data_IF_170714524463
#
_entry.id   IF_170714524463
#
_cell.length_a   1.000
_cell.length_b   1.000
_cell.length_c   1.000
_cell.angle_alpha   90.00
_cell.angle_beta   90.00
_cell.angle_gamma   90.00
#
_symmetry.space_group_name_H-M   'P 1'
#
loop_
_entity.id
_entity.type
_entity.pdbx_description
1 polymer ?
#
# COMPACT_ATOMS: atom_id res chain seq x y z
N UNK A 1 10.52 -4.36 -14.99
CA UNK A 1 9.65 -3.60 -14.53
C UNK A 1 9.37 -4.02 -13.29
N UNK A 2 8.88 -5.43 -13.21
CA UNK A 2 9.00 -6.24 -12.19
C UNK A 2 10.26 -6.29 -10.98
N UNK A 3 11.37 -5.93 -11.39
CA UNK A 3 12.06 -5.65 -10.59
C UNK A 3 12.43 -4.79 -9.38
N UNK A 4 11.86 -3.64 -10.20
CA UNK A 4 11.73 -2.00 -9.41
C UNK A 4 10.30 -2.17 -8.15
N UNK A 5 9.46 -3.06 -8.58
CA UNK A 5 8.49 -2.56 -7.01
C UNK A 5 8.74 -4.06 -6.00
N UNK A 6 8.92 -5.16 -6.53
CA UNK A 6 8.92 -6.45 -5.46
C UNK A 6 10.32 -5.67 -4.46
N UNK A 7 11.40 -5.12 -4.76
CA UNK A 7 12.25 -4.08 -3.47
C UNK A 7 11.31 -3.45 -3.00
N UNK A 8 10.64 -2.50 -3.52
CA UNK A 8 9.34 -1.34 -2.88
C UNK A 8 8.81 -2.52 -1.78
N UNK A 9 8.07 -3.33 -2.28
CA UNK A 9 7.32 -3.84 -1.88
C UNK A 9 7.66 -4.80 -0.33
N UNK A 10 8.99 -5.03 -0.68
CA UNK A 10 9.70 -5.90 0.34
C UNK A 10 10.80 -4.94 1.18
N UNK A 11 11.23 -4.13 0.41
CA UNK A 11 11.52 -2.64 1.59
C UNK A 11 10.42 -2.08 2.51
N UNK A 12 9.21 -2.08 1.56
CA UNK A 12 8.05 -1.50 2.86
C UNK A 12 7.75 -2.84 3.62
N UNK A 13 7.72 -4.10 3.81
CA UNK A 13 7.91 -4.56 5.32
C UNK A 13 8.84 -4.66 5.65
N UNK A 14 9.92 -4.36 5.09
CA UNK A 14 11.34 -3.90 6.26
C UNK A 14 11.62 -3.17 6.51
N UNK A 15 11.10 -1.87 5.59
CA UNK A 15 11.14 -0.02 6.60
C UNK A 15 10.10 -0.50 7.93
N UNK A 16 8.57 -0.75 7.56
CA UNK A 16 7.84 -0.32 8.55
C UNK A 16 8.12 -1.37 9.43
N UNK A 17 8.99 -2.24 9.32
CA UNK A 17 9.05 -3.19 10.83
C UNK A 17 10.83 -3.31 11.32
N UNK A 18 11.56 -3.73 10.52
CA UNK A 18 13.15 -3.68 10.62
C UNK A 18 14.16 -2.51 10.55
N UNK A 19 13.83 -1.57 9.60
CA UNK A 19 14.89 -0.76 9.34
C UNK A 19 14.80 0.48 9.82
N UNK A 20 13.58 1.00 10.28
CA UNK A 20 13.59 1.93 11.23
C UNK A 20 13.65 1.51 12.39
N UNK A 21 13.29 -0.02 13.20
CA UNK A 21 13.67 -0.42 14.47
C UNK A 21 14.98 -1.05 14.54
N UNK A 22 16.02 -0.96 13.86
CA UNK A 22 17.18 -1.11 13.65
C UNK A 22 17.48 -0.88 15.32
N UNK A 23 17.84 -1.90 16.60
CA UNK A 23 18.20 -1.73 17.65
C UNK A 23 19.55 -0.66 17.76
N UNK A 24 20.36 -0.33 16.86
CA UNK A 24 21.22 0.91 16.93
C UNK A 24 20.91 2.36 16.64
N UNK A 25 19.66 2.66 16.46
CA UNK A 25 18.97 3.95 16.15
C UNK A 25 18.74 4.55 18.01
N UNK A 26 19.68 5.96 17.89
CA UNK A 26 18.76 6.78 19.06
C UNK A 26 17.48 6.39 19.76
N UNK A 27 17.11 6.85 20.57
CA UNK A 27 15.73 6.75 20.92
C UNK A 27 14.83 8.09 20.17
N UNK A 28 15.73 8.82 19.78
CA UNK A 28 15.08 9.88 19.17
C UNK A 28 15.14 9.95 17.97
N UNK A 29 15.39 8.97 17.37
CA UNK A 29 15.14 8.85 15.30
C UNK A 29 13.82 7.14 15.57
N UNK A 30 13.98 6.17 16.66
CA UNK A 30 12.85 5.71 16.46
C UNK A 30 11.39 5.89 17.18
N UNK A 31 11.64 7.31 17.92
CA UNK A 31 10.42 8.19 18.19
C UNK A 31 9.71 8.74 16.76
N UNK A 32 10.84 9.98 16.11
CA UNK A 32 10.88 10.42 14.96
C UNK A 32 9.74 9.10 13.38
N UNK A 33 10.53 8.13 13.66
CA UNK A 33 10.02 7.20 12.61
C UNK A 33 8.49 6.32 13.17
N UNK A 34 8.36 6.25 14.45
CA UNK A 34 6.98 6.05 14.84
C UNK A 34 5.86 7.31 14.56
N UNK A 35 6.35 8.04 14.51
CA UNK A 35 5.32 9.62 14.23
C UNK A 35 5.11 9.44 12.58
N UNK A 36 6.37 9.44 11.83
CA UNK A 36 5.72 9.62 10.78
C UNK A 36 5.62 8.51 9.72
N UNK A 37 5.69 7.29 10.68
CA UNK A 37 4.91 5.94 9.85
C UNK A 37 3.91 5.99 9.49
N UNK A 38 2.67 6.72 10.69
CA UNK A 38 1.33 6.59 9.87
C UNK A 38 0.94 7.40 9.71
N UNK A 39 2.01 8.82 9.22
CA UNK A 39 1.48 9.63 8.46
C UNK A 39 1.95 9.91 7.03
N UNK A 40 2.96 8.67 6.65
CA UNK A 40 3.10 8.14 5.50
C UNK A 40 2.33 6.97 4.71
N UNK A 41 2.14 6.16 5.73
CA UNK A 41 1.30 4.73 5.13
C UNK A 41 0.05 4.87 6.08
N UNK A 42 -1.10 5.73 5.31
CA UNK A 42 -2.32 5.53 5.39
C UNK A 42 -3.13 4.51 4.85
N UNK A 43 -3.82 3.80 5.51
CA UNK A 43 -5.29 2.86 4.84
C UNK A 43 -5.30 3.16 3.33
N UNK A 44 -5.74 4.16 2.80
CA UNK A 44 -5.25 4.40 1.37
C UNK A 44 -4.10 4.10 0.45
N UNK A 45 -2.67 4.49 1.19
CA UNK A 45 -1.82 4.42 0.62
C UNK A 45 -1.83 2.64 0.61
N UNK A 46 -2.24 2.35 1.54
CA UNK A 46 -1.93 0.31 1.55
C UNK A 46 -2.89 -0.25 0.91
N UNK A 47 -3.88 0.25 0.45
CA UNK A 47 -4.95 -0.35 -0.44
C UNK A 47 -4.10 -0.27 -2.14
N UNK A 48 -3.95 0.89 -2.31
CA UNK A 48 -3.22 1.63 -3.84
C UNK A 48 -1.89 0.56 -3.72
N UNK A 49 -0.87 0.45 -3.03
CA UNK A 49 0.04 -0.61 -2.87
C UNK A 49 -0.83 -1.82 -3.36
N UNK A 50 -1.33 -2.70 -2.70
CA UNK A 50 -1.72 -3.99 -2.59
C UNK A 50 -2.42 -4.05 -4.31
N UNK A 51 -3.34 -3.41 -4.28
CA UNK A 51 -3.59 -3.40 -5.52
C UNK A 51 -2.56 -3.14 -6.75
N UNK A 52 -2.23 -2.79 -6.84
CA UNK A 52 -0.86 -2.26 -7.94
C UNK A 52 0.28 -3.32 -8.15
N UNK A 53 0.12 -3.80 -7.20
CA UNK A 53 0.94 -5.12 -7.12
C UNK A 53 0.53 -6.17 -7.52
N UNK A 54 -0.27 -6.78 -7.49
CA UNK A 54 -1.51 -7.54 -7.85
C UNK A 54 -1.84 -7.57 -9.57
N UNK A 55 -2.09 -6.26 -9.88
CA UNK A 55 -2.68 -5.48 -11.34
C UNK A 55 -1.38 -5.86 -11.97
N UNK A 56 0.04 -5.14 -11.37
CA UNK A 56 1.19 -5.09 -12.25
C UNK A 56 1.93 -6.68 -12.33
N UNK A 57 1.51 -7.86 -11.25
CA UNK A 57 2.10 -9.16 -11.47
C UNK A 57 1.21 -9.85 -12.47
N UNK A 58 0.06 -9.12 -12.97
CA UNK A 58 -0.87 -10.45 -13.76
C UNK A 58 -0.44 -9.63 -15.32
N UNK A 59 -0.22 -8.35 -15.53
CA UNK A 59 -0.04 -7.85 -16.39
C UNK A 59 1.59 -8.10 -16.85
N UNK A 60 2.40 -7.86 -15.89
CA UNK A 60 4.02 -8.71 -16.13
C UNK A 60 3.63 -10.26 -16.42
N UNK A 61 3.08 -10.86 -16.02
CA UNK A 61 2.89 -12.17 -16.23
C UNK A 61 2.44 -12.42 -17.85
N UNK A 62 1.25 -11.40 -18.45
CA UNK A 62 0.98 -11.46 -19.65
C UNK A 62 2.35 -11.00 -20.81
N UNK A 63 3.08 -10.12 -20.06
CA UNK A 63 3.86 -9.50 -21.12
C UNK A 63 4.96 -10.44 -21.11
N UNK A 64 5.47 -10.97 -19.83
CA UNK A 64 6.31 -12.09 -19.97
C UNK A 64 5.92 -13.10 -21.12
N UNK A 65 4.85 -13.86 -21.06
CA UNK A 65 4.62 -14.47 -22.32
C UNK A 65 4.13 -14.15 -23.47
N UNK A 66 3.86 -13.15 -23.95
CA UNK A 66 4.62 -12.65 -25.02
C UNK A 66 5.71 -12.31 -25.34
N UNK A 67 7.14 -12.86 -24.61
CA UNK A 67 7.99 -12.22 -25.11
C UNK A 67 8.67 -13.97 -25.64
N UNK A 68 7.97 -14.37 -25.14
CA UNK A 68 8.20 -16.19 -25.50
C UNK A 68 8.37 -16.35 -27.18
N UNK A 69 9.11 -16.75 -27.94
CA UNK A 69 9.47 -16.88 -29.24
C UNK A 69 8.82 -18.13 -29.35
N UNK A 70 8.18 -18.03 -30.73
CA UNK A 70 7.20 -18.85 -32.08
C UNK A 70 5.95 -19.09 -30.34
N UNK A 71 4.83 -18.19 -30.20
CA UNK A 71 3.69 -18.55 -29.65
C UNK A 71 3.20 -17.92 -30.93
N UNK A 72 1.53 -19.38 -30.71
CA UNK A 72 0.94 -18.64 -31.51
C UNK A 72 0.11 -17.78 -31.09
N UNK A 73 -0.84 -17.18 -32.72
CA UNK A 73 -1.82 -15.99 -32.01
C UNK A 73 -2.74 -16.51 -31.31
N UNK A 74 -3.39 -17.66 -31.63
CA UNK A 74 -4.28 -18.35 -30.69
C UNK A 74 -3.96 -18.10 -29.29
N UNK A 75 -3.15 -18.94 -28.84
CA UNK A 75 -2.49 -18.76 -27.15
C UNK A 75 -2.16 -17.17 -26.70
N UNK A 76 -2.41 -16.61 -28.06
CA UNK A 76 -1.63 -14.73 -27.32
C UNK A 76 -2.86 -14.24 -26.77
N UNK A 77 -4.13 -14.41 -27.77
CA UNK A 77 -5.57 -14.14 -27.56
C UNK A 77 -6.35 -14.55 -26.43
N UNK A 78 -5.70 -15.69 -26.30
CA UNK A 78 -6.55 -17.00 -24.83
C UNK A 78 -5.51 -15.57 -23.51
N UNK A 79 -4.57 -15.60 -23.81
CA UNK A 79 -4.03 -14.83 -22.56
C UNK A 79 -4.69 -13.47 -22.29
N UNK A 80 -5.01 -12.97 -23.46
CA UNK A 80 -5.50 -11.65 -23.58
C UNK A 80 -6.72 -11.64 -22.75
N UNK A 81 -7.52 -12.38 -23.67
CA UNK A 81 -9.11 -12.49 -22.62
C UNK A 81 -8.47 -12.83 -21.05
N UNK A 82 -7.86 -13.78 -20.90
CA UNK A 82 -7.72 -13.69 -19.79
C UNK A 82 -7.54 -12.91 -18.51
N UNK A 83 -6.08 -12.04 -18.94
CA UNK A 83 -6.29 -10.53 -18.56
C UNK A 83 -7.38 -9.80 -18.37
N UNK A 84 -7.96 -9.58 -19.39
CA UNK A 84 -9.24 -8.67 -19.32
C UNK A 84 -10.45 -9.13 -18.20
N UNK A 85 -10.30 -10.63 -18.26
CA UNK A 85 -11.35 -11.52 -17.41
C UNK A 85 -10.59 -10.84 -16.10
N UNK A 86 -9.36 -10.98 -15.91
CA UNK A 86 -9.28 -10.51 -14.31
C UNK A 86 -9.07 -9.06 -13.73
N UNK A 87 -9.09 -8.06 -14.93
CA UNK A 87 -9.03 -6.58 -14.71
C UNK A 87 -10.66 -6.17 -14.85
N UNK A 88 -11.42 -6.73 -15.08
CA UNK A 88 -12.96 -6.73 -14.93
C UNK A 88 -13.39 -7.34 -14.37
N UNK A 89 -13.60 -8.70 -14.64
CA UNK A 89 -14.43 -9.48 -14.40
C UNK A 89 -14.65 -9.83 -12.44
N UNK A 90 -12.96 -9.62 -12.58
CA UNK A 90 -13.00 -10.06 -10.72
C UNK A 90 -12.36 -8.74 -10.13
N UNK A 91 -12.51 -7.51 -10.76
CA UNK A 91 -12.37 -6.26 -10.17
C UNK A 91 -13.12 -5.99 -8.77
N UNK A 92 -14.01 -6.91 -8.49
CA UNK A 92 -14.82 -6.76 -6.84
C UNK A 92 -14.16 -7.16 -5.82
N UNK A 93 -13.70 -8.86 -6.63
CA UNK A 93 -13.16 -9.65 -5.88
C UNK A 93 -11.66 -8.99 -5.03
N UNK A 94 -11.12 -8.69 -6.45
CA UNK A 94 -9.64 -7.94 -5.77
C UNK A 94 -9.60 -7.27 -5.15
N UNK A 95 -10.73 -5.99 -5.18
CA UNK A 95 -10.74 -4.55 -4.40
C UNK A 95 -11.20 -5.23 -2.85
N UNK A 96 -12.06 -6.19 -2.66
CA UNK A 96 -12.36 -6.98 -1.23
C UNK A 96 -10.96 -7.11 -0.97
N UNK A 97 -10.44 -8.27 -1.37
CA UNK A 97 -8.96 -8.90 -0.97
C UNK A 97 -8.08 -7.54 -0.66
N UNK A 98 -7.92 -6.67 -1.33
CA UNK A 98 -6.96 -5.49 -1.01
C UNK A 98 -7.68 -4.43 0.18
N UNK A 99 -8.68 -4.14 0.13
CA UNK A 99 -9.24 -3.77 1.71
C UNK A 99 -8.84 -4.84 3.02
N UNK A 100 -9.22 -6.16 2.96
CA UNK A 100 -8.76 -6.84 3.56
C UNK A 100 -7.53 -7.07 4.35
N UNK A 101 -6.82 -7.52 3.01
CA UNK A 101 -5.30 -6.83 3.70
C UNK A 101 -4.51 -5.45 4.38
N UNK A 102 -5.24 -4.42 3.20
CA UNK A 102 -5.22 -3.23 4.28
C UNK A 102 -5.31 -2.91 5.90
N UNK A 103 -6.73 -3.15 5.82
CA UNK A 103 -7.27 -3.34 7.44
C UNK A 103 -6.45 -4.59 8.12
N UNK A 104 -6.25 -5.34 7.77
CA UNK A 104 -5.05 -6.31 8.75
C UNK A 104 -3.81 -5.47 8.84
N UNK A 105 -3.26 -4.99 7.91
CA UNK A 105 -1.85 -4.70 7.89
C UNK A 105 -2.18 -3.43 8.75
N UNK A 106 -2.94 -2.01 9.00
CA UNK A 106 -3.41 -1.48 9.83
C UNK A 106 -3.23 -1.82 10.84
N UNK A 107 -4.50 -3.06 11.02
CA UNK A 107 -4.52 -3.50 12.75
C UNK A 107 -3.39 -3.78 13.27
N UNK A 108 -2.56 -4.32 12.36
CA UNK A 108 -0.99 -5.17 12.80
C UNK A 108 0.07 -4.14 13.41
N UNK A 109 -0.12 -2.54 12.43
CA UNK A 109 0.65 -1.40 12.38
C UNK A 109 0.66 -0.29 13.37
N UNK A 110 -0.84 -0.56 14.27
CA UNK A 110 -1.52 0.84 14.65
C UNK A 110 -1.98 1.66 13.88
N UNK A 111 -2.02 1.67 12.82
CA UNK A 111 -2.51 2.76 12.00
C UNK A 111 -4.07 2.60 11.73
N UNK A 112 -4.56 3.93 12.29
CA UNK A 112 -5.85 4.52 12.12
C UNK A 112 -6.31 4.11 10.52
N UNK A 113 -7.10 3.40 10.44
CA UNK A 113 -7.73 3.42 9.00
C UNK A 113 -8.84 4.72 8.50
N UNK A 114 -9.60 5.17 9.64
CA UNK A 114 -9.99 6.61 9.61
C UNK A 114 -8.96 7.60 9.64
N UNK A 115 -8.84 8.61 8.77
CA UNK A 115 -7.66 9.70 9.22
C UNK A 115 -8.89 10.50 10.68
N UNK A 116 -8.03 10.31 11.55
CA UNK A 116 -8.77 11.09 12.68
C UNK A 116 -8.13 12.19 12.36
N UNK A 117 -9.34 13.07 12.43
CA UNK A 117 -9.30 14.84 11.93
C UNK A 117 -8.78 15.43 13.05
N UNK A 118 -7.49 15.67 13.24
CA UNK A 118 -6.96 16.58 13.96
C UNK A 118 -7.42 17.70 14.45
N UNK A 119 -8.43 17.99 15.28
CA UNK A 119 -8.83 19.07 15.72
C UNK A 119 -7.86 19.88 16.07
N UNK A 120 -7.37 20.96 15.42
CA UNK A 120 -6.37 21.64 16.14
C UNK A 120 -7.38 22.33 17.04
N UNK A 121 -7.52 22.24 18.11
CA UNK A 121 -8.29 22.79 19.40
C UNK A 121 -6.90 24.09 19.32
N UNK A 122 -7.52 25.48 18.98
CA UNK A 122 -6.91 26.58 19.37
C UNK A 122 -6.47 26.90 21.03
N UNK A 123 -5.03 27.44 21.20
CA UNK A 123 -4.82 26.70 22.53
C UNK A 123 -5.69 28.38 23.14
N UNK A 124 -6.48 28.23 24.23
CA UNK A 124 -6.87 30.05 25.01
C UNK A 124 -5.84 30.04 25.71
N UNK A 125 -5.31 31.22 25.41
CA UNK A 125 -4.50 31.63 26.79
C UNK A 125 -4.88 32.30 28.27
N UNK A 126 -4.44 31.71 29.02
CA UNK A 126 -4.83 32.27 30.38
C UNK A 126 -5.51 33.67 30.51
N UNK A 127 -6.72 34.10 30.41
CA UNK A 127 -7.22 35.07 30.10
C UNK A 127 -7.82 35.92 28.90
N UNK A 128 -8.10 34.53 28.02
CA UNK A 128 -9.26 34.54 27.16
C UNK A 128 -10.56 34.18 27.26
N UNK A 129 -11.61 35.48 27.87
CA UNK A 129 -12.63 34.81 27.56
C UNK A 129 -13.55 35.13 26.43
N UNK A 130 -14.46 33.56 26.55
CA UNK A 130 -15.19 33.17 24.96
C UNK A 130 -16.23 34.83 24.60
N UNK A 131 -16.36 35.32 23.91
CA UNK A 131 -17.42 36.43 23.76
C UNK A 131 -18.66 34.92 23.40
N UNK A 132 -19.69 35.03 24.19
CA UNK A 132 -21.17 34.25 24.11
C UNK A 132 -21.93 34.83 22.79
#
# INVERSE_FOLDING_TARGET
MIEVVKPVFKCFKKIAVEELCDSSETIATRGAVQTLLPATCDFSFLCFLCLWNKVLKEVNHVQKFFQILGISFEKSVIKMRNLKVFLKDKRNDLVEEVLQFAKDTCDEMDIPVVKIRTIRRKKIMPGEKAAD
#
